data_IF_331016268019
#
_entry.id   IF_331016268019
#
_cell.length_a   1.000
_cell.length_b   1.000
_cell.length_c   1.000
_cell.angle_alpha   90.00
_cell.angle_beta   90.00
_cell.angle_gamma   90.00
#
_symmetry.space_group_name_H-M   'P 1'
#
loop_
_entity.id
_entity.type
_entity.pdbx_description
1 polymer ?
#
# COMPACT_ATOMS: atom_id res chain seq x y z
N UNK A 1 -27.33 4.37 -5.75
CA UNK A 1 -26.02 3.37 -5.40
C UNK A 1 -26.91 2.24 -6.58
N UNK A 2 -26.03 1.76 -7.74
CA UNK A 2 -26.73 0.79 -8.46
C UNK A 2 -26.15 -0.64 -7.74
N UNK A 3 -27.32 -1.51 -8.08
CA UNK A 3 -27.04 -2.78 -7.40
C UNK A 3 -25.80 -3.56 -7.88
N UNK A 4 -24.78 -3.30 -6.86
CA UNK A 4 -23.39 -3.82 -7.53
C UNK A 4 -23.21 -5.85 -7.31
N UNK A 5 -22.90 -6.34 -8.69
CA UNK A 5 -23.15 -7.65 -8.72
C UNK A 5 -23.61 -8.49 -8.01
N UNK A 6 -25.12 -8.03 -8.27
CA UNK A 6 -26.42 -8.92 -7.19
C UNK A 6 -26.37 -10.16 -7.58
N UNK A 7 -25.86 -10.32 -8.62
CA UNK A 7 -25.49 -11.88 -9.31
C UNK A 7 -24.33 -13.15 -8.67
N UNK A 8 -24.00 -12.08 -7.50
CA UNK A 8 -22.99 -12.70 -6.76
C UNK A 8 -23.31 -13.15 -5.19
N UNK A 9 -24.63 -12.31 -4.78
CA UNK A 9 -24.63 -12.29 -3.26
C UNK A 9 -24.52 -13.45 -2.68
N UNK A 10 -25.21 -15.25 -3.05
CA UNK A 10 -24.95 -16.55 -2.69
C UNK A 10 -23.67 -16.91 -3.18
N UNK A 11 -22.77 -16.16 -3.74
CA UNK A 11 -21.41 -17.01 -4.40
C UNK A 11 -20.76 -16.93 -3.41
N UNK A 12 -19.62 -17.74 -2.79
CA UNK A 12 -17.83 -17.30 -2.08
C UNK A 12 -17.61 -16.67 -2.70
N UNK A 13 -16.76 -15.48 -2.05
CA UNK A 13 -15.63 -14.54 -2.54
C UNK A 13 -14.65 -15.36 -3.44
N UNK A 14 -14.27 -14.64 -4.47
CA UNK A 14 -13.35 -15.12 -5.15
C UNK A 14 -11.97 -14.19 -5.06
N UNK A 15 -10.90 -14.40 -5.29
CA UNK A 15 -10.01 -12.66 -5.73
C UNK A 15 -10.38 -12.28 -6.72
N UNK A 16 -11.04 -12.54 -8.12
CA UNK A 16 -11.43 -11.53 -8.60
C UNK A 16 -12.76 -10.93 -8.57
N UNK A 17 -13.75 -11.42 -8.01
CA UNK A 17 -14.75 -10.69 -7.25
C UNK A 17 -14.39 -9.76 -6.14
N UNK A 18 -13.34 -9.79 -5.53
CA UNK A 18 -12.46 -9.14 -4.16
C UNK A 18 -12.11 -8.11 -4.86
N UNK A 19 -11.39 -8.21 -5.98
CA UNK A 19 -10.45 -6.98 -6.94
C UNK A 19 -11.45 -6.18 -7.41
N UNK A 20 -12.33 -6.62 -8.37
CA UNK A 20 -12.96 -6.00 -9.34
C UNK A 20 -14.43 -5.03 -8.23
N UNK A 21 -14.59 -5.64 -6.85
CA UNK A 21 -15.61 -4.64 -6.01
C UNK A 21 -14.59 -3.95 -5.29
N UNK A 22 -13.23 -4.38 -5.15
CA UNK A 22 -12.56 -3.03 -4.16
C UNK A 22 -12.31 -1.91 -5.17
N UNK A 23 -11.75 -2.37 -6.87
CA UNK A 23 -11.49 -0.85 -7.77
C UNK A 23 -12.56 -0.38 -7.57
N UNK A 24 -13.88 -1.33 -7.85
CA UNK A 24 -15.13 0.09 -8.02
C UNK A 24 -14.99 0.72 -6.50
N UNK A 25 -15.08 0.22 -5.69
CA UNK A 25 -15.41 0.82 -4.20
C UNK A 25 -13.99 1.58 -4.24
N UNK A 26 -13.07 2.01 -5.00
CA UNK A 26 -11.87 2.93 -5.21
C UNK A 26 -12.34 3.76 -5.72
N UNK A 27 -13.25 3.51 -7.35
CA UNK A 27 -13.54 4.66 -8.03
C UNK A 27 -14.46 5.49 -7.00
N UNK A 28 -15.38 5.11 -6.45
CA UNK A 28 -16.76 5.58 -6.33
C UNK A 28 -16.04 6.71 -4.66
N UNK A 29 -15.03 6.17 -4.07
CA UNK A 29 -14.24 7.13 -3.38
C UNK A 29 -13.41 8.25 -3.59
N UNK A 30 -13.18 7.98 -5.12
CA UNK A 30 -11.87 8.82 -5.86
C UNK A 30 -12.55 9.37 -6.76
N UNK A 31 -13.07 9.04 -7.66
CA UNK A 31 -13.37 9.34 -8.89
C UNK A 31 -14.23 8.49 -9.48
N UNK A 32 -15.52 9.31 -10.02
CA UNK A 32 -16.94 8.57 -10.68
C UNK A 32 -16.82 8.49 -11.85
N UNK A 33 -16.13 8.92 -13.21
CA UNK A 33 -15.47 9.20 -14.33
C UNK A 33 -14.62 8.65 -15.07
N UNK A 34 -13.69 8.34 -13.78
CA UNK A 34 -11.57 8.32 -14.43
C UNK A 34 -11.54 9.94 -14.57
N UNK A 35 -11.91 10.95 -14.63
CA UNK A 35 -11.75 12.13 -14.65
C UNK A 35 -11.93 13.15 -13.95
N UNK A 36 -13.23 13.13 -13.26
CA UNK A 36 -13.99 13.85 -12.25
C UNK A 36 -13.70 13.52 -10.83
N UNK A 37 -13.48 14.35 -9.67
CA UNK A 37 -13.94 13.72 -8.84
C UNK A 37 -14.66 13.12 -8.06
N UNK A 38 -15.25 12.29 -7.15
CA UNK A 38 -16.63 11.92 -7.15
C UNK A 38 -17.16 12.30 -6.06
N UNK A 39 -18.53 12.89 -6.46
CA UNK A 39 -19.47 13.57 -5.40
C UNK A 39 -18.92 13.46 -3.64
N UNK A 40 -18.73 12.26 -3.63
CA UNK A 40 -18.38 11.46 -2.28
C UNK A 40 -16.79 12.48 -1.93
N UNK A 41 -15.76 11.90 -2.64
CA UNK A 41 -14.83 12.68 -2.81
C UNK A 41 -14.68 13.96 -2.06
N UNK A 42 -15.22 14.48 -2.81
CA UNK A 42 -15.60 16.60 -2.53
C UNK A 42 -16.11 16.22 -0.91
N UNK A 43 -17.27 15.52 -0.92
CA UNK A 43 -17.91 15.49 0.21
C UNK A 43 -17.37 15.63 1.74
N UNK A 44 -16.31 14.43 1.73
CA UNK A 44 -15.53 13.82 2.65
C UNK A 44 -14.79 14.56 2.75
N UNK A 45 -13.50 15.20 1.60
CA UNK A 45 -12.88 15.88 2.38
C UNK A 45 -13.23 17.72 2.36
N UNK A 46 -14.08 18.02 1.68
CA UNK A 46 -14.78 19.32 2.21
C UNK A 46 -14.99 19.75 3.66
N UNK A 47 -15.47 18.66 4.40
CA UNK A 47 -15.54 18.34 5.78
C UNK A 47 -14.78 18.12 6.69
N UNK A 48 -13.47 18.02 6.34
CA UNK A 48 -12.03 18.66 6.89
C UNK A 48 -11.60 17.22 7.48
N UNK A 49 -12.05 16.44 7.10
CA UNK A 49 -11.09 14.95 7.46
C UNK A 49 -10.61 14.15 6.34
N UNK A 50 -9.56 14.58 6.01
CA UNK A 50 -8.76 13.81 4.88
C UNK A 50 -8.39 12.23 5.65
N UNK A 51 -8.10 12.12 6.68
CA UNK A 51 -6.99 11.00 7.79
C UNK A 51 -8.40 9.88 7.28
N UNK A 52 -9.70 10.19 7.82
CA UNK A 52 -10.56 9.21 7.73
C UNK A 52 -10.76 8.55 5.76
N UNK A 53 -10.68 9.41 5.03
CA UNK A 53 -10.50 8.50 3.43
C UNK A 53 -9.30 8.31 3.53
N UNK A 54 -8.48 8.54 3.74
CA UNK A 54 -6.71 7.99 3.53
C UNK A 54 -7.20 6.65 4.17
N UNK A 55 -7.48 6.06 5.46
CA UNK A 55 -7.25 5.29 6.29
C UNK A 55 -8.36 4.34 5.76
N UNK A 56 -9.60 4.39 5.55
CA UNK A 56 -10.21 3.52 4.54
C UNK A 56 -9.61 3.00 3.44
N UNK A 57 -9.55 4.08 2.58
CA UNK A 57 -8.21 3.73 1.09
C UNK A 57 -7.12 2.53 1.77
N UNK A 58 -6.19 2.83 2.61
CA UNK A 58 -5.42 2.14 3.30
C UNK A 58 -5.74 0.54 3.51
N UNK A 59 -7.07 0.38 3.96
CA UNK A 59 -7.81 -0.62 4.52
C UNK A 59 -8.17 -1.35 3.40
N UNK A 60 -8.59 -0.98 2.21
CA UNK A 60 -8.91 -1.46 1.03
C UNK A 60 -7.98 -2.29 0.64
N UNK A 61 -6.43 -1.64 0.22
CA UNK A 61 -5.65 -1.81 0.03
C UNK A 61 -4.88 -3.07 0.24
N UNK A 62 -4.69 -2.86 1.93
CA UNK A 62 -4.29 -4.23 2.97
C UNK A 62 -5.30 -5.23 2.78
N UNK A 63 -6.73 -5.37 2.17
CA UNK A 63 -7.75 -6.45 2.24
C UNK A 63 -7.36 -6.95 0.48
N UNK A 64 -7.47 -6.23 -0.19
CA UNK A 64 -7.14 -6.45 -1.62
C UNK A 64 -6.14 -5.85 -1.85
N UNK A 65 -4.62 -6.48 -2.06
CA UNK A 65 -2.80 -5.81 -2.66
C UNK A 65 -3.41 -5.62 -4.02
N UNK A 66 -3.50 -6.05 -4.76
CA UNK A 66 -3.53 -6.18 -6.04
C UNK A 66 -4.53 -4.88 -6.77
N UNK A 67 -5.61 -4.38 -6.14
CA UNK A 67 -6.14 -3.46 -5.92
C UNK A 67 -5.16 -2.14 -6.05
N UNK A 68 -3.56 -1.87 -5.39
CA UNK A 68 -2.67 -0.67 -5.47
C UNK A 68 -2.73 -0.27 -6.58
N UNK A 69 -2.43 -0.89 -7.91
CA UNK A 69 -2.12 -0.20 -8.76
C UNK A 69 -3.19 0.60 -9.50
N UNK A 70 -4.39 -0.08 -9.32
CA UNK A 70 -5.69 0.57 -9.33
C UNK A 70 -5.84 2.12 -8.79
N UNK A 71 -5.15 1.87 -7.25
CA UNK A 71 -5.52 3.26 -6.53
C UNK A 71 -4.34 4.06 -7.01
N UNK A 72 -3.43 3.59 -7.65
CA UNK A 72 -2.39 4.97 -7.81
C UNK A 72 -2.63 5.39 -9.14
N UNK A 73 -3.29 4.84 -10.03
CA UNK A 73 -3.85 5.52 -10.82
C UNK A 73 -4.89 6.72 -10.69
N UNK A 74 -6.09 6.02 -9.99
CA UNK A 74 -6.96 7.01 -9.43
C UNK A 74 -6.45 8.22 -8.53
N UNK A 75 -5.13 8.34 -8.12
CA UNK A 75 -4.62 9.26 -7.02
C UNK A 75 -3.74 10.31 -8.48
N UNK A 76 -3.43 9.79 -9.16
CA UNK A 76 -2.55 10.44 -10.30
C UNK A 76 -3.72 11.05 -11.17
N UNK A 77 -4.99 10.55 -11.41
CA UNK A 77 -6.03 11.38 -12.20
C UNK A 77 -6.31 12.44 -11.65
N UNK A 78 -6.77 11.97 -10.02
CA UNK A 78 -6.84 13.75 -9.41
C UNK A 78 -5.99 14.52 -9.47
N UNK A 79 -4.17 14.40 -9.44
CA UNK A 79 -3.52 14.91 -9.03
C UNK A 79 -4.01 16.16 -10.27
N UNK A 80 -3.83 15.28 -11.25
CA UNK A 80 -4.26 15.94 -12.82
C UNK A 80 -5.18 16.67 -13.38
N UNK A 81 -5.88 16.39 -12.56
CA UNK A 81 -7.33 17.08 -11.98
C UNK A 81 -7.25 18.23 -11.43
N UNK A 82 -6.55 18.69 -10.60
CA UNK A 82 -6.44 19.55 -9.65
C UNK A 82 -5.00 20.66 -9.91
N UNK A 83 -4.18 20.29 -10.43
CA UNK A 83 -3.36 20.84 -10.81
C UNK A 83 -3.75 22.25 -11.89
N UNK A 84 -4.64 22.24 -12.88
CA UNK A 84 -5.59 23.42 -13.62
C UNK A 84 -6.04 24.27 -11.84
N UNK A 85 -5.95 24.71 -10.98
CA UNK A 85 -6.89 25.18 -9.84
C UNK A 85 -5.89 25.63 -9.04
N UNK A 86 -5.86 27.18 -8.92
CA UNK A 86 -5.52 27.77 -7.42
C UNK A 86 -4.96 26.83 -6.28
N UNK A 87 -3.97 26.82 -5.89
CA UNK A 87 -3.35 26.38 -4.48
C UNK A 87 -4.81 26.74 -3.23
N UNK A 88 -4.68 27.67 -3.37
CA UNK A 88 -5.79 28.27 -2.49
C UNK A 88 -7.09 27.65 -2.42
N UNK A 89 -7.48 27.49 -3.66
CA UNK A 89 -8.81 26.81 -3.66
C UNK A 89 -9.11 25.08 -3.71
N UNK A 90 -7.44 24.78 -3.50
CA UNK A 90 -7.67 23.51 -3.82
C UNK A 90 -6.27 23.47 -2.31
N UNK A 91 -6.15 23.79 -1.11
CA UNK A 91 -5.97 23.42 0.13
C UNK A 91 -6.46 21.86 0.89
N UNK A 92 -7.04 21.68 0.55
CA UNK A 92 -8.21 20.63 0.99
C UNK A 92 -7.90 19.32 0.59
N UNK A 93 -7.63 19.53 -0.80
CA UNK A 93 -7.27 17.90 -1.59
C UNK A 93 -5.88 17.96 -1.44
N UNK A 94 -5.09 19.24 -1.21
CA UNK A 94 -3.52 19.10 -1.35
C UNK A 94 -3.18 18.31 -0.14
N UNK A 95 -3.86 18.94 1.14
CA UNK A 95 -3.79 18.39 2.51
C UNK A 95 -3.92 16.70 2.74
N UNK A 96 -4.95 16.38 1.82
CA UNK A 96 -5.47 14.94 1.36
C UNK A 96 -3.96 13.92 0.90
N UNK A 97 -3.89 14.33 -0.17
CA UNK A 97 -2.63 13.73 -0.85
C UNK A 97 -1.07 14.02 -0.08
N UNK A 98 -0.66 14.77 0.76
CA UNK A 98 0.16 15.08 1.69
C UNK A 98 -0.14 13.71 2.51
N UNK A 99 -1.45 13.42 3.32
CA UNK A 99 -1.42 12.68 4.59
C UNK A 99 -1.49 11.36 3.72
N UNK A 100 -2.18 10.73 2.78
CA UNK A 100 -2.13 9.69 1.31
C UNK A 100 -0.86 9.61 1.46
N UNK A 101 0.08 10.43 0.20
CA UNK A 101 1.61 9.82 0.44
C UNK A 101 2.19 9.67 1.71
N UNK A 102 2.05 10.03 2.69
CA UNK A 102 2.93 9.65 4.00
C UNK A 102 2.29 8.39 4.69
N UNK A 103 0.77 8.17 4.83
CA UNK A 103 0.36 6.66 4.83
C UNK A 103 0.74 5.89 3.98
N UNK A 104 0.70 5.64 2.83
CA UNK A 104 1.29 4.72 2.17
C UNK A 104 2.93 4.60 1.86
N UNK A 105 3.36 5.41 2.18
CA UNK A 105 4.90 5.51 2.82
C UNK A 105 5.10 4.61 3.15
N UNK A 106 4.32 5.05 4.57
CA UNK A 106 4.77 4.10 5.89
C UNK A 106 4.23 2.39 6.16
N UNK A 107 3.30 2.40 5.06
CA UNK A 107 2.96 0.96 5.01
C UNK A 107 3.10 0.14 3.57
N UNK A 108 3.59 0.97 2.71
CA UNK A 108 4.40 -0.02 1.35
C UNK A 108 5.84 0.06 1.83
N UNK A 109 6.71 0.80 2.12
CA UNK A 109 7.96 0.38 2.16
C UNK A 109 8.04 -1.07 3.34
N UNK A 110 8.63 -1.70 2.46
CA UNK A 110 9.22 -3.23 3.53
C UNK A 110 10.01 -2.71 4.26
N UNK A 111 9.82 -2.48 5.72
CA UNK A 111 10.28 -1.91 6.71
C UNK A 111 10.53 -3.49 7.64
N UNK A 112 11.43 -4.00 7.87
CA UNK A 112 11.42 -5.19 8.81
C UNK A 112 11.50 -4.19 10.22
N UNK A 113 11.32 -4.65 11.53
CA UNK A 113 10.87 -4.26 12.51
C UNK A 113 12.05 -5.28 13.35
N UNK A 114 13.08 -5.22 13.55
CA UNK A 114 13.74 -6.16 14.17
C UNK A 114 13.76 -5.91 15.96
N UNK A 115 13.71 -6.55 16.60
CA UNK A 115 13.48 -6.26 18.19
C UNK A 115 15.07 -6.55 18.88
N UNK A 116 15.90 -6.16 19.10
CA UNK A 116 17.11 -6.71 20.11
C UNK A 116 16.73 -6.33 21.71
N UNK A 117 16.52 -7.57 22.37
CA UNK A 117 16.33 -7.73 23.83
C UNK A 117 18.00 -7.39 24.20
N UNK A 118 18.08 -6.39 25.04
CA UNK A 118 20.20 -5.91 25.80
C UNK A 118 19.57 -7.05 26.63
N UNK A 119 20.16 -8.33 26.72
CA UNK A 119 19.99 -9.40 27.93
C UNK A 119 20.66 -8.19 28.40
N UNK A 120 20.03 -8.50 29.70
CA UNK A 120 21.06 -7.73 31.17
C UNK A 120 21.68 -8.88 31.75
N UNK A 121 23.25 -8.39 31.62
CA UNK A 121 24.15 -9.20 32.06
C UNK A 121 23.95 -8.73 33.83
N UNK A 122 23.17 -9.62 34.55
CA UNK A 122 23.43 -10.06 36.15
C UNK A 122 22.37 -10.33 36.66
N UNK A 123 22.28 -11.26 37.43
CA UNK A 123 20.98 -11.79 37.90
C UNK A 123 20.45 -11.42 38.78
N UNK A 124 18.84 -11.38 39.10
CA UNK A 124 17.82 -11.23 40.05
C UNK A 124 17.09 -10.53 39.61
N UNK A 125 15.43 -10.19 38.89
CA UNK A 125 14.15 -9.93 39.35
C UNK A 125 13.51 -10.06 38.24
N UNK A 126 12.46 -10.36 38.25
CA UNK A 126 11.24 -10.79 37.02
C UNK A 126 10.31 -9.79 37.09
N UNK A 127 10.83 -8.56 36.74
CA UNK A 127 9.77 -7.54 36.29
C UNK A 127 10.28 -7.26 34.83
N UNK A 128 9.80 -7.56 33.52
CA UNK A 128 9.91 -7.74 32.26
C UNK A 128 9.38 -6.50 31.75
N UNK A 129 10.16 -5.70 32.33
CA UNK A 129 9.87 -3.98 31.50
C UNK A 129 10.04 -4.21 30.37
N UNK A 130 9.33 -3.86 29.55
CA UNK A 130 9.27 -3.21 28.12
C UNK A 130 10.15 -2.08 28.01
N UNK A 131 11.30 -1.66 28.75
CA UNK A 131 12.29 -1.06 28.53
C UNK A 131 13.47 -1.40 27.89
N UNK A 132 13.63 -2.86 28.35
CA UNK A 132 14.82 -3.61 27.41
C UNK A 132 15.10 -3.75 26.40
N UNK A 133 14.11 -3.45 25.40
CA UNK A 133 13.83 -3.73 24.19
C UNK A 133 13.56 -2.36 23.53
N UNK A 134 14.66 -2.54 22.47
CA UNK A 134 14.89 -1.99 21.65
C UNK A 134 14.28 -2.49 20.26
N UNK A 135 13.56 -1.18 19.31
CA UNK A 135 12.95 -1.75 18.36
C UNK A 135 14.09 -0.89 17.24
N UNK A 136 14.22 -1.72 15.96
CA UNK A 136 15.19 -1.19 14.96
C UNK A 136 14.02 -1.25 13.79
N UNK A 137 13.92 -0.19 12.91
CA UNK A 137 13.50 -0.46 12.02
C UNK A 137 14.47 -0.64 10.70
N UNK A 138 14.13 -1.43 9.37
CA UNK A 138 15.10 -1.31 8.69
C UNK A 138 14.33 -1.35 6.97
N UNK A 139 14.49 -0.21 6.36
CA UNK A 139 13.72 -0.19 4.62
C UNK A 139 14.84 -0.88 3.73
N UNK A 140 13.91 -2.39 3.62
CA UNK A 140 14.84 -3.62 2.71
C UNK A 140 15.57 -2.82 1.38
N UNK A 141 16.54 -2.33 1.39
CA UNK A 141 17.24 -2.29 0.03
C UNK A 141 17.35 -3.65 -0.98
N UNK A 142 16.04 -3.84 -1.81
CA UNK A 142 16.13 -4.90 -2.48
C UNK A 142 17.51 -4.95 -3.55
N UNK A 143 18.80 -5.44 -3.19
CA UNK A 143 20.00 -5.59 -3.99
C UNK A 143 19.28 -6.38 -5.46
N UNK A 144 18.98 -6.19 -6.37
CA UNK A 144 19.03 -7.14 -7.72
C UNK A 144 20.36 -8.13 -7.58
N UNK A 145 19.53 -9.52 -7.40
CA UNK A 145 20.02 -10.74 -7.30
C UNK A 145 20.67 -11.08 -8.60
N UNK A 146 21.82 -10.40 -9.10
CA UNK A 146 22.77 -11.02 -10.28
C UNK A 146 23.10 -11.96 -9.90
N UNK A 147 22.59 -13.49 -10.40
CA UNK A 147 23.26 -14.58 -10.49
C UNK A 147 23.76 -14.87 -11.91
N UNK A 148 25.19 -14.47 -12.07
CA UNK A 148 25.85 -15.16 -13.15
C UNK A 148 26.48 -16.29 -12.76
N UNK A 149 25.90 -17.09 -12.33
CA UNK A 149 26.30 -18.56 -12.80
C UNK A 149 27.31 -19.36 -14.02
N UNK A 150 28.32 -19.13 -13.97
CA UNK A 150 28.81 -19.54 -15.23
C UNK A 150 28.93 -20.38 -15.14
N UNK A 151 27.87 -21.94 -15.74
CA UNK A 151 28.41 -23.40 -15.54
C UNK A 151 29.01 -23.09 -17.01
N UNK A 152 30.66 -23.34 -17.30
CA UNK A 152 30.87 -24.12 -18.26
C UNK A 152 30.74 -25.79 -17.89
N UNK A 153 30.76 -26.84 -19.05
CA UNK A 153 30.47 -28.12 -18.42
C UNK A 153 31.93 -29.16 -18.66
N UNK A 154 32.27 -28.83 -17.67
CA UNK A 154 33.26 -30.08 -17.52
C UNK A 154 33.02 -31.12 -18.06
N UNK A 155 33.09 -31.54 -19.32
CA UNK A 155 33.37 -32.88 -19.76
C UNK A 155 33.84 -33.28 -21.28
N UNK A 156 35.19 -33.51 -21.37
CA UNK A 156 35.75 -33.85 -23.04
C UNK A 156 36.36 -35.31 -22.07
N UNK A 157 35.60 -35.85 -22.63
CA UNK A 157 35.75 -37.56 -22.58
C UNK A 157 37.34 -37.77 -23.45
N UNK A 158 38.22 -38.18 -22.76
CA UNK A 158 38.95 -38.81 -23.45
C UNK A 158 39.30 -40.36 -23.90
N UNK A 159 39.14 -40.48 -25.01
CA UNK A 159 39.55 -42.16 -25.45
C UNK A 159 39.37 -41.81 -26.41
N UNK A 160 39.67 -42.82 -27.61
CA UNK A 160 41.07 -43.78 -27.60
C UNK A 160 41.71 -43.55 -29.11
N UNK A 161 42.98 -43.72 -29.25
CA UNK A 161 43.97 -44.50 -29.87
C UNK A 161 43.57 -44.21 -31.76
#
# INVERSE_FOLDING_TARGET
MEDLYTDHNDKVIDNALLLRTTNRVIEFLTSANHEEPSPLFVLLLSRGNPIALVMVLLKLILICPYARTHLEVRIADLIRHYEKYSEDDCRWVINFFEMFNITMTIFTENVEYNVVTMGQTTAQSPSLGVEACRIFSQSRRVSPNVQVGLNLPDEVEVLSL
#
